data_IF_498368640598
#
_entry.id   IF_498368640598
#
_cell.length_a   1.000
_cell.length_b   1.000
_cell.length_c   1.000
_cell.angle_alpha   90.00
_cell.angle_beta   90.00
_cell.angle_gamma   90.00
#
_symmetry.space_group_name_H-M   'P 1'
#
loop_
_entity.id
_entity.type
_entity.pdbx_description
1 polymer ?
#
# COMPACT_ATOMS: atom_id res chain seq x y z
N UNK A 1 24.33 -32.35 -0.69
CA UNK A 1 23.18 -32.02 -1.22
C UNK A 1 23.53 -30.42 -1.30
N UNK A 2 22.50 -30.35 -2.32
CA UNK A 2 22.35 -28.62 -3.14
C UNK A 2 21.82 -27.85 -2.62
N UNK A 3 22.70 -26.94 -1.18
CA UNK A 3 21.67 -26.03 -1.28
C UNK A 3 21.02 -25.31 -1.46
N UNK A 4 19.70 -24.93 -1.42
CA UNK A 4 19.11 -23.91 -2.03
C UNK A 4 19.52 -22.93 -1.62
N UNK A 5 20.18 -21.99 -2.70
CA UNK A 5 20.27 -20.24 -2.33
C UNK A 5 18.56 -19.87 -3.38
N UNK A 6 18.12 -19.98 -1.98
CA UNK A 6 16.69 -18.99 -1.80
C UNK A 6 17.66 -17.53 -1.94
N UNK A 7 17.39 -16.90 -3.56
CA UNK A 7 17.40 -15.57 -3.58
C UNK A 7 16.44 -14.58 -3.20
N UNK A 8 16.27 -14.30 -2.08
CA UNK A 8 15.22 -13.28 -1.55
C UNK A 8 14.72 -12.14 -2.32
N UNK A 9 14.03 -12.75 -3.40
CA UNK A 9 13.41 -11.25 -4.33
C UNK A 9 12.91 -10.18 -3.42
N UNK A 10 13.50 -9.49 -2.52
CA UNK A 10 13.32 -8.48 -2.04
C UNK A 10 14.19 -7.38 -2.23
N UNK A 11 14.71 -7.35 -4.07
CA UNK A 11 15.36 -6.01 -4.46
C UNK A 11 14.89 -5.51 -5.10
N UNK A 12 13.32 -5.66 -5.49
CA UNK A 12 12.53 -5.07 -6.41
C UNK A 12 11.09 -4.01 -6.13
N UNK A 13 11.31 -2.90 -5.54
CA UNK A 13 10.70 -1.80 -4.86
C UNK A 13 9.33 -2.63 -4.55
N UNK A 14 9.22 -2.90 -2.95
CA UNK A 14 8.08 -2.60 -2.18
C UNK A 14 7.68 -1.83 -2.10
N UNK A 15 6.35 -1.38 -2.36
CA UNK A 15 5.39 -0.42 -2.49
C UNK A 15 5.69 0.56 -1.24
N UNK A 16 6.19 1.83 -1.04
CA UNK A 16 6.41 2.65 0.26
C UNK A 16 4.95 3.60 0.80
N UNK A 17 4.31 3.34 -0.64
CA UNK A 17 3.41 4.65 -0.26
C UNK A 17 1.77 3.82 -1.40
N UNK A 18 1.13 4.13 -0.61
CA UNK A 18 -0.30 3.65 -1.71
C UNK A 18 -1.01 5.08 -1.84
N UNK A 19 -1.80 4.85 -2.85
CA UNK A 19 -2.60 5.72 -3.62
C UNK A 19 -3.98 4.84 -3.77
N UNK A 20 -5.19 5.62 -3.22
CA UNK A 20 -6.67 5.08 -3.22
C UNK A 20 -6.91 4.94 -4.69
N UNK A 21 -7.90 4.02 -5.18
CA UNK A 21 -7.82 3.58 -5.68
C UNK A 21 -8.72 4.38 -6.81
N UNK A 22 -9.67 4.59 -6.01
CA UNK A 22 -10.95 5.67 -5.93
C UNK A 22 -10.39 6.92 -6.92
N UNK A 23 -10.57 7.25 -8.04
CA UNK A 23 -10.53 8.06 -8.77
C UNK A 23 -11.00 9.61 -8.66
N UNK A 24 -11.61 9.65 -7.57
CA UNK A 24 -12.19 11.16 -6.74
C UNK A 24 -11.20 11.53 -6.01
N UNK A 25 -10.94 10.41 -5.00
CA UNK A 25 -10.10 10.61 -4.00
C UNK A 25 -8.97 10.72 -4.20
N UNK A 26 -8.25 9.88 -4.76
CA UNK A 26 -6.60 9.82 -5.17
C UNK A 26 -5.60 10.22 -3.69
N UNK A 27 -6.18 9.97 -2.77
CA UNK A 27 -5.63 10.04 -1.26
C UNK A 27 -4.35 9.26 -1.88
N UNK A 28 -3.39 10.13 -1.28
CA UNK A 28 -1.90 9.14 -1.07
C UNK A 28 -0.97 8.90 0.16
N UNK A 29 -0.65 8.05 0.72
CA UNK A 29 0.08 7.85 2.52
C UNK A 29 0.41 5.95 2.31
N UNK A 30 1.36 6.92 3.53
CA UNK A 30 1.76 5.36 3.89
C UNK A 30 1.00 3.94 4.48
N UNK A 31 1.45 3.00 4.78
CA UNK A 31 0.72 2.14 4.95
C UNK A 31 -0.13 2.52 6.50
N UNK A 32 0.88 3.22 7.11
CA UNK A 32 0.50 3.49 8.84
C UNK A 32 -0.58 5.12 8.60
N UNK A 33 -1.26 5.07 7.90
CA UNK A 33 -1.31 6.31 7.32
C UNK A 33 -3.07 5.91 7.10
N UNK A 34 -3.10 4.81 6.33
CA UNK A 34 -4.12 3.72 6.46
C UNK A 34 -5.65 4.21 7.64
N UNK A 35 -6.49 4.16 7.41
CA UNK A 35 -7.57 4.36 8.42
C UNK A 35 -8.27 2.41 9.06
N UNK A 36 -8.28 2.49 9.77
CA UNK A 36 -9.25 1.22 10.13
C UNK A 36 -10.41 1.08 9.98
N UNK A 37 -10.85 -0.25 9.89
CA UNK A 37 -12.78 -0.02 9.87
C UNK A 37 -12.90 -1.48 10.11
N UNK A 38 -13.70 -1.56 11.54
CA UNK A 38 -13.84 -3.20 11.95
C UNK A 38 -15.10 -4.25 10.93
N UNK A 39 -15.02 -5.07 11.09
CA UNK A 39 -15.95 -5.98 9.99
C UNK A 39 -16.63 -6.69 10.59
N UNK A 40 -17.17 -6.33 12.13
CA UNK A 40 -17.43 -7.24 12.89
C UNK A 40 -17.03 -8.65 13.44
N UNK A 41 -16.04 -9.18 12.83
CA UNK A 41 -15.79 -10.30 13.18
C UNK A 41 -14.65 -10.52 13.83
N UNK A 42 -13.89 -9.26 14.48
CA UNK A 42 -12.67 -8.97 14.99
C UNK A 42 -11.60 -8.71 14.30
N UNK A 43 -11.88 -8.93 12.75
CA UNK A 43 -10.93 -8.71 11.47
C UNK A 43 -11.16 -6.69 11.12
N UNK A 44 -10.19 -6.31 11.09
CA UNK A 44 -10.44 -4.80 10.80
C UNK A 44 -9.42 -4.74 9.29
N UNK A 45 -10.41 -3.74 8.23
CA UNK A 45 -9.85 -3.76 6.53
C UNK A 45 -9.54 -1.98 6.62
N UNK A 46 -8.24 -2.37 6.63
CA UNK A 46 -7.56 -1.12 5.79
C UNK A 46 -7.90 -0.16 5.44
N UNK A 47 -8.72 1.04 5.44
CA UNK A 47 -9.43 1.86 4.41
C UNK A 47 -8.86 2.93 4.13
N UNK A 48 -9.20 3.09 3.06
CA UNK A 48 -8.73 5.26 2.93
C UNK A 48 -9.47 6.02 3.92
N UNK A 49 -8.76 6.98 4.37
CA UNK A 49 -9.25 7.57 5.43
C UNK A 49 -10.12 8.55 5.20
N UNK A 50 -10.06 9.18 3.87
CA UNK A 50 -10.87 10.35 2.80
C UNK A 50 -11.80 9.72 2.57
N UNK A 51 -12.60 8.30 1.83
CA UNK A 51 -13.46 7.91 1.01
C UNK A 51 -13.83 7.09 1.70
N UNK A 52 -13.46 5.81 2.44
CA UNK A 52 -13.70 4.33 3.23
C UNK A 52 -13.24 3.43 2.05
N UNK A 53 -12.53 3.26 1.32
CA UNK A 53 -11.94 2.65 -0.19
C UNK A 53 -11.28 1.73 0.25
N UNK A 54 -11.68 0.57 -0.33
CA UNK A 54 -10.85 -0.28 0.45
C UNK A 54 -9.57 -0.86 -0.68
N UNK A 55 -9.61 -0.61 -2.08
CA UNK A 55 -8.86 -0.56 -2.91
C UNK A 55 -7.63 0.06 -2.92
N UNK A 56 -6.58 -0.08 -2.97
CA UNK A 56 -5.44 0.65 -3.66
C UNK A 56 -4.55 0.31 -4.28
N UNK A 57 -3.53 1.16 -4.66
CA UNK A 57 -2.34 0.66 -5.66
C UNK A 57 -1.24 1.52 -4.98
N UNK A 58 -0.31 0.10 -5.07
CA UNK A 58 1.03 0.29 -4.31
C UNK A 58 2.07 1.46 -4.98
N UNK A 59 2.56 2.09 -4.94
CA UNK A 59 3.12 3.23 -5.05
C UNK A 59 4.93 2.88 -5.05
N UNK A 60 5.85 3.17 -5.84
CA UNK A 60 7.35 2.76 -5.42
C UNK A 60 7.45 4.22 -4.73
N UNK A 61 8.70 4.20 -4.28
CA UNK A 61 9.32 5.38 -3.70
C UNK A 61 9.88 6.44 -4.50
N UNK A 62 10.60 5.68 -5.68
CA UNK A 62 10.68 6.64 -7.15
C UNK A 62 9.50 7.26 -7.67
N UNK A 63 8.25 6.61 -7.95
CA UNK A 63 7.08 7.05 -8.84
C UNK A 63 6.63 8.78 -7.33
N UNK A 64 6.28 8.39 -6.23
CA UNK A 64 5.91 9.73 -5.66
C UNK A 64 6.86 10.64 -5.31
N UNK A 65 8.71 10.49 -5.26
CA UNK A 65 9.59 11.26 -5.83
C UNK A 65 9.45 12.12 -7.21
N UNK A 66 8.94 11.42 -8.03
CA UNK A 66 8.54 12.11 -9.41
C UNK A 66 7.25 13.12 -9.25
N UNK A 67 6.64 12.83 -8.59
CA UNK A 67 5.03 13.23 -8.55
C UNK A 67 5.43 14.32 -7.40
N UNK A 68 6.17 14.64 -6.88
CA UNK A 68 6.65 15.98 -6.03
C UNK A 68 7.36 16.49 -7.37
N UNK A 69 6.62 17.77 -8.03
CA UNK A 69 7.55 18.38 -8.37
C UNK A 69 7.85 19.79 -7.31
#
# INVERSE_FOLDING_TARGET
MPTRKYRRTSDKGQPTHFECAKQKCKWMGTYDQKAYKPRGNGFTDHVCPECGNLEFYGLTEEYVKSKKL
#
